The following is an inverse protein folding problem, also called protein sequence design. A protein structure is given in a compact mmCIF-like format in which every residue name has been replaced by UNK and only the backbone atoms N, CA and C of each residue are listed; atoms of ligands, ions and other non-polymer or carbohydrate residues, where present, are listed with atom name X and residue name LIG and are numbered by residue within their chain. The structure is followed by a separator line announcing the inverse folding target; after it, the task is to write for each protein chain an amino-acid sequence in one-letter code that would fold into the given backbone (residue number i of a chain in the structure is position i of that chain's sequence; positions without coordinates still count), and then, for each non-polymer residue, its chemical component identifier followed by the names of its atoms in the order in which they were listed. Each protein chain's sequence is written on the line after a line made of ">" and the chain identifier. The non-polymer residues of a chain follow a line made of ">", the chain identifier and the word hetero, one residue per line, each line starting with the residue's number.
data_IF_352612743377
#
_entry.id   IF_352612743377
#
_cell.length_a   1.000
_cell.length_b   1.000
_cell.length_c   1.000
_cell.angle_alpha   90.00
_cell.angle_beta   90.00
_cell.angle_gamma   90.00
#
_symmetry.space_group_name_H-M   'P 1'
#
loop_
_entity.id
_entity.type
_entity.pdbx_description
1 polymer ?
#
# COMPACT_ATOMS: atom_id res chain seq x y z
N UNK A 1 19.74 -18.29 -12.85
CA UNK A 1 19.61 -18.25 -11.14
C UNK A 1 18.80 -16.95 -10.95
N UNK A 2 17.61 -17.09 -10.56
CA UNK A 2 16.80 -16.41 -9.95
C UNK A 2 16.55 -16.73 -8.69
N UNK A 3 16.70 -15.38 -8.13
CA UNK A 3 16.44 -15.40 -6.22
C UNK A 3 15.59 -15.49 -5.71
N UNK A 4 15.80 -16.27 -4.44
CA UNK A 4 14.57 -16.87 -3.67
C UNK A 4 13.86 -15.40 -3.31
N UNK A 5 12.47 -16.12 -2.87
CA UNK A 5 11.46 -15.54 -2.24
C UNK A 5 11.24 -14.60 -1.11
N UNK A 6 12.68 -14.79 -0.51
CA UNK A 6 12.77 -13.54 0.65
C UNK A 6 13.51 -12.74 0.73
N UNK A 7 14.24 -12.32 -0.26
CA UNK A 7 14.90 -10.82 -0.58
C UNK A 7 14.59 -9.54 -0.67
N UNK A 8 12.72 -9.33 -0.44
CA UNK A 8 12.05 -8.06 -0.76
C UNK A 8 11.97 -7.42 0.63
N UNK A 9 12.00 -7.97 1.64
CA UNK A 9 12.35 -7.76 2.72
C UNK A 9 13.70 -6.14 3.05
N UNK A 10 13.52 -5.40 1.98
CA UNK A 10 14.12 -4.26 2.22
C UNK A 10 13.07 -3.59 2.95
N UNK A 11 12.79 -3.46 4.27
CA UNK A 11 12.28 -2.68 4.98
C UNK A 11 13.34 -1.47 5.27
N UNK A 12 12.99 -0.42 5.33
CA UNK A 12 13.36 0.91 5.62
C UNK A 12 13.53 0.58 6.89
N UNK A 13 15.25 0.70 7.44
CA UNK A 13 15.47 0.50 9.04
C UNK A 13 14.51 1.32 9.68
N UNK A 14 14.33 0.93 11.21
CA UNK A 14 13.89 2.00 11.62
C UNK A 14 14.67 2.75 12.51
N UNK A 15 14.07 4.48 11.76
CA UNK A 15 14.95 4.94 12.94
C UNK A 15 14.52 5.49 14.16
N UNK A 16 15.27 5.77 15.00
CA UNK A 16 14.75 5.90 16.65
C UNK A 16 13.80 6.68 16.73
N UNK A 17 12.86 6.29 17.44
CA UNK A 17 11.43 6.64 17.45
C UNK A 17 10.33 6.39 16.71
N UNK A 18 10.37 5.47 15.60
CA UNK A 18 9.07 4.96 15.37
C UNK A 18 8.50 3.88 15.63
N UNK A 19 7.30 3.98 16.14
CA UNK A 19 6.54 2.64 16.59
C UNK A 19 6.39 1.76 15.37
N UNK A 20 6.51 0.77 16.34
CA UNK A 20 6.67 -0.83 15.77
C UNK A 20 5.55 -0.83 14.67
N UNK A 21 5.35 -1.27 13.75
CA UNK A 21 4.39 -1.38 12.75
C UNK A 21 3.60 -2.55 13.32
N UNK A 22 1.81 -1.36 13.67
CA UNK A 22 0.58 -2.13 14.25
C UNK A 22 1.01 -3.90 13.71
N UNK A 23 0.66 -5.12 14.20
CA UNK A 23 0.40 -6.40 14.01
C UNK A 23 -0.91 -6.44 13.56
N UNK A 24 -1.20 -6.45 12.07
CA UNK A 24 -2.41 -6.09 11.38
C UNK A 24 -2.61 -7.55 11.31
N UNK A 25 -4.32 -7.42 12.04
CA UNK A 25 -4.86 -9.12 12.07
C UNK A 25 -4.82 -9.28 10.18
N UNK A 26 -3.77 -10.79 9.68
CA UNK A 26 -4.17 -10.75 8.33
C UNK A 26 -5.34 -12.09 8.38
N UNK A 27 -6.61 -11.59 8.47
CA UNK A 27 -7.51 -12.65 7.87
C UNK A 27 -7.97 -11.99 6.46
N UNK A 28 -7.58 -12.55 5.22
CA UNK A 28 -7.68 -12.19 4.41
C UNK A 28 -9.03 -11.70 3.58
N UNK A 29 -9.99 -12.20 4.49
CA UNK A 29 -11.52 -11.77 3.88
C UNK A 29 -12.43 -11.05 4.65
N UNK A 30 -12.08 -10.36 6.16
CA UNK A 30 -12.42 -9.97 7.07
C UNK A 30 -13.20 -8.09 6.41
N UNK A 31 -12.12 -7.63 5.51
CA UNK A 31 -12.04 -6.40 5.29
C UNK A 31 -12.13 -6.22 3.43
N UNK A 32 -12.43 -7.19 2.85
CA UNK A 32 -11.69 -7.76 1.37
C UNK A 32 -13.23 -6.71 0.54
N UNK A 33 -14.55 -7.24 1.52
CA UNK A 33 -15.51 -6.55 0.73
C UNK A 33 -15.53 -5.28 0.92
N UNK A 34 -15.61 -4.66 2.32
CA UNK A 34 -15.47 -2.94 2.49
C UNK A 34 -14.70 -2.18 1.64
N UNK A 35 -13.50 -2.53 0.99
CA UNK A 35 -12.27 -2.33 0.00
C UNK A 35 -13.01 -2.54 -1.35
N UNK A 36 -13.74 -3.24 -1.72
CA UNK A 36 -14.63 -3.71 -2.74
C UNK A 36 -15.32 -3.27 -3.30
N UNK A 37 -16.19 -2.39 -1.95
CA UNK A 37 -17.41 -1.40 -1.98
C UNK A 37 -16.91 -0.28 -2.03
N UNK A 38 -15.70 0.22 -2.06
CA UNK A 38 -15.37 1.89 -2.37
C UNK A 38 -14.52 1.46 -3.67
N UNK A 39 -13.63 0.91 -4.52
CA UNK A 39 -13.13 0.88 -5.79
C UNK A 39 -14.97 0.87 -6.13
N UNK A 40 -15.79 0.00 -6.30
CA UNK A 40 -16.69 0.43 -7.41
C UNK A 40 -17.41 1.13 -7.39
N UNK A 41 -17.37 2.01 -6.44
CA UNK A 41 -18.06 3.21 -6.38
C UNK A 41 -17.26 4.84 -7.04
N UNK A 42 -15.76 4.07 -6.86
CA UNK A 42 -15.18 4.81 -7.23
C UNK A 42 -14.79 5.55 -8.32
N UNK A 43 -14.84 6.97 -9.48
CA UNK A 43 -14.37 7.29 -10.59
C UNK A 43 -12.79 6.72 -11.14
N UNK A 44 -11.95 6.51 -10.12
CA UNK A 44 -10.77 5.85 -10.39
C UNK A 44 -10.58 4.73 -9.67
N UNK A 45 -11.07 3.87 -9.76
CA UNK A 45 -11.15 2.38 -9.16
C UNK A 45 -9.63 2.32 -7.85
N UNK A 46 -10.03 3.08 -6.86
CA UNK A 46 -9.56 3.72 -5.82
C UNK A 46 -10.46 3.60 -4.77
N UNK A 47 -9.92 3.34 -3.59
CA UNK A 47 -10.41 3.76 -2.17
C UNK A 47 -9.54 3.34 -1.08
N UNK A 48 -9.50 3.78 -0.40
CA UNK A 48 -9.11 4.10 1.22
C UNK A 48 -9.80 3.63 2.60
N UNK A 49 -9.13 2.74 3.32
CA UNK A 49 -9.99 2.27 4.69
C UNK A 49 -8.49 1.86 5.87
N UNK A 50 -9.48 2.58 6.85
CA UNK A 50 -8.76 2.48 8.03
C UNK A 50 -9.09 0.70 8.49
N UNK A 51 -7.67 0.64 9.09
CA UNK A 51 -7.61 -1.09 10.02
C UNK A 51 -7.08 -1.06 10.74
N UNK A 52 -7.42 -0.73 12.22
CA UNK A 52 -7.20 -0.65 13.19
C UNK A 52 -6.32 0.69 13.06
N UNK A 53 -4.81 1.00 13.73
CA UNK A 53 -4.38 1.88 13.28
C UNK A 53 -3.67 2.12 11.80
N UNK A 54 -3.66 1.39 11.00
CA UNK A 54 -3.36 1.77 9.64
C UNK A 54 -4.12 2.25 8.43
N UNK A 55 -3.77 2.89 8.23
CA UNK A 55 -4.88 3.39 6.60
C UNK A 55 -4.40 2.78 5.68
N UNK A 56 -5.12 2.19 4.95
CA UNK A 56 -5.00 1.42 3.79
C UNK A 56 -5.29 2.35 2.06
N UNK A 57 -4.41 2.60 1.47
CA UNK A 57 -5.26 2.85 0.05
C UNK A 57 -5.23 1.27 -0.75
N UNK A 58 -5.97 1.14 -1.41
CA UNK A 58 -6.10 0.13 -2.21
C UNK A 58 -6.43 0.89 -3.89
N UNK A 59 -5.61 0.17 -4.70
CA UNK A 59 -6.48 1.15 -6.37
C UNK A 59 -6.15 -0.27 -6.69
N UNK A 60 -6.81 -0.44 -7.99
CA UNK A 60 -6.85 -1.60 -9.14
C UNK A 60 -6.59 -0.63 -10.43
N UNK A 61 -5.84 -1.60 -11.26
CA UNK A 61 -4.87 -1.42 -12.86
C UNK A 61 -4.73 -2.34 -13.23
N UNK A 62 -4.97 -2.41 -14.89
CA UNK A 62 -4.86 -3.07 -15.81
C UNK A 62 -3.08 -3.27 -16.31
N UNK A 63 -2.31 -2.81 -15.40
CA UNK A 63 -0.85 -3.02 -15.63
C UNK A 63 -0.52 -4.32 -15.29
N UNK A 64 -1.15 -5.19 -15.24
CA UNK A 64 -0.82 -6.90 -14.98
C UNK A 64 -0.09 -6.75 -13.30
N UNK A 65 0.30 -8.06 -13.16
CA UNK A 65 1.45 -8.29 -11.75
C UNK A 65 2.71 -7.81 -11.74
N UNK A 66 3.57 -7.29 -10.82
CA UNK A 66 4.98 -6.75 -10.67
C UNK A 66 5.41 -6.10 -9.97
N UNK A 67 6.40 -5.85 -9.77
CA UNK A 67 7.09 -4.84 -8.85
C UNK A 67 7.46 -3.75 -9.06
N UNK A 68 6.46 -2.55 -8.91
CA UNK A 68 6.13 -1.02 -8.68
C UNK A 68 7.35 -0.20 -8.16
N UNK A 69 7.95 0.69 -8.54
CA UNK A 69 8.43 1.67 -7.53
C UNK A 69 7.16 2.95 -7.30
N UNK A 70 6.86 2.78 -5.94
CA UNK A 70 6.22 3.54 -5.23
C UNK A 70 6.82 4.51 -3.93
N UNK A 71 6.61 6.21 -4.20
CA UNK A 71 7.11 6.72 -3.37
C UNK A 71 5.62 7.60 -2.80
N UNK A 72 6.06 7.77 -1.32
CA UNK A 72 5.19 8.82 -0.97
C UNK A 72 5.60 10.55 -1.01
N UNK A 73 4.37 11.33 -1.04
CA UNK A 73 4.93 12.64 -0.71
C UNK A 73 4.14 12.96 0.42
N UNK A 74 5.32 13.65 1.35
CA UNK A 74 4.65 14.16 2.53
C UNK A 74 4.33 15.77 2.88
N UNK A 75 4.05 16.57 3.79
CA UNK A 75 4.24 17.92 3.86
C UNK A 75 4.59 17.74 5.04
N UNK A 76 4.50 19.27 5.43
CA UNK A 76 5.86 19.52 6.15
C UNK A 76 5.78 19.10 7.42
N UNK A 77 4.55 18.11 8.12
CA UNK A 77 4.41 17.88 9.15
C UNK A 77 4.83 16.14 9.29
N UNK A 78 5.09 15.63 7.98
CA UNK A 78 5.87 14.28 7.59
C UNK A 78 4.20 13.64 7.40
N UNK A 79 3.24 14.28 7.24
CA UNK A 79 1.81 13.30 6.67
C UNK A 79 1.96 12.96 5.25
N UNK A 80 1.52 11.71 5.09
CA UNK A 80 1.47 11.45 3.70
C UNK A 80 0.25 12.40 3.05
N UNK A 81 0.20 13.06 2.08
CA UNK A 81 -0.42 13.75 1.11
C UNK A 81 -0.54 12.77 -0.17
N UNK A 82 0.48 12.58 -0.70
CA UNK A 82 -0.26 11.04 -1.92
C UNK A 82 0.72 10.05 -2.29
N UNK A 83 0.42 8.95 -2.95
CA UNK A 83 1.21 7.90 -2.78
C UNK A 83 1.19 7.82 -4.78
N UNK A 84 2.61 8.01 -5.31
CA UNK A 84 2.60 7.49 -6.78
C UNK A 84 3.00 6.53 -7.25
N UNK A 85 2.51 5.75 -7.54
CA UNK A 85 2.83 3.87 -8.65
C UNK A 85 3.76 4.65 -9.91
N UNK A 86 4.94 3.75 -10.16
CA UNK A 86 5.54 4.34 -11.35
C UNK A 86 5.24 2.97 -12.71
N UNK A 87 4.46 3.11 -12.84
CA UNK A 87 3.73 1.90 -14.13
C UNK A 87 4.96 2.30 -15.46
N UNK A 88 5.69 0.90 -15.95
CA UNK A 88 6.31 1.31 -17.47
C UNK A 88 5.31 1.96 -18.37
N UNK A 89 5.96 2.69 -19.17
CA UNK A 89 5.59 3.00 -20.37
C UNK A 89 4.74 1.51 -21.07
N UNK A 90 3.91 1.84 -22.02
CA UNK A 90 3.27 0.74 -22.57
C UNK A 90 3.81 0.55 -23.76
#
# INVERSE_FOLDING_TARGET
>A
MLPHPGEWAGGFPPGPGRPAAPRLARRPHSHHWQIMRRLRTSEHESGTLDLGPARVLCAMTTCGDGCFPVSADLDAAGDVVAVRVRFPAA
#
